data_IF_613516618115
#
_entry.id   IF_613516618115
#
_cell.length_a   1.000
_cell.length_b   1.000
_cell.length_c   1.000
_cell.angle_alpha   90.00
_cell.angle_beta   90.00
_cell.angle_gamma   90.00
#
_symmetry.space_group_name_H-M   'P 1'
#
loop_
_entity.id
_entity.type
_entity.pdbx_description
1 polymer ?
#
# COMPACT_ATOMS: atom_id res chain seq x y z
N UNK A 1 -38.35 38.27 -40.90
CA UNK A 1 -38.84 37.34 -39.69
C UNK A 1 -38.51 35.96 -39.77
N UNK A 2 -38.35 35.24 -40.82
CA UNK A 2 -37.86 33.75 -40.29
C UNK A 2 -35.97 33.64 -40.35
N UNK A 3 -35.21 34.63 -40.87
CA UNK A 3 -33.94 34.65 -40.41
C UNK A 3 -33.47 35.05 -39.06
N UNK A 4 -34.44 36.17 -39.17
CA UNK A 4 -34.00 36.91 -37.43
C UNK A 4 -34.22 35.90 -36.08
N UNK A 5 -35.28 35.09 -36.29
CA UNK A 5 -35.72 33.54 -35.46
C UNK A 5 -34.64 32.63 -35.70
N UNK A 6 -33.57 32.37 -36.84
CA UNK A 6 -32.82 31.69 -36.95
C UNK A 6 -31.66 32.05 -36.10
N UNK A 7 -31.21 33.50 -36.53
CA UNK A 7 -30.08 33.65 -35.53
C UNK A 7 -30.66 34.32 -33.99
N UNK A 8 -31.20 34.36 -33.91
CA UNK A 8 -31.27 34.42 -32.35
C UNK A 8 -31.17 33.09 -31.56
N UNK A 9 -31.80 31.94 -32.58
CA UNK A 9 -31.55 30.33 -31.93
C UNK A 9 -29.87 30.14 -32.06
N UNK A 10 -29.60 30.33 -32.49
CA UNK A 10 -27.94 30.02 -32.83
C UNK A 10 -27.12 31.03 -31.95
N UNK A 11 -27.36 32.45 -31.64
CA UNK A 11 -26.86 33.13 -29.94
C UNK A 11 -27.43 32.26 -28.91
N UNK A 12 -28.63 31.82 -28.57
CA UNK A 12 -28.65 30.95 -27.50
C UNK A 12 -27.78 29.71 -27.27
N UNK A 13 -28.19 29.25 -28.54
CA UNK A 13 -27.27 28.03 -28.74
C UNK A 13 -25.63 28.10 -28.05
N UNK A 14 -25.20 29.28 -28.68
CA UNK A 14 -23.73 29.31 -28.30
C UNK A 14 -23.38 30.01 -27.03
N UNK A 15 -24.34 30.87 -26.35
CA UNK A 15 -24.64 31.37 -24.83
C UNK A 15 -24.88 30.14 -23.63
N UNK A 16 -25.62 29.10 -23.78
CA UNK A 16 -25.53 27.78 -23.26
C UNK A 16 -24.25 26.73 -23.46
N UNK A 17 -23.74 26.40 -24.46
CA UNK A 17 -22.69 25.89 -24.32
C UNK A 17 -21.54 26.78 -24.20
N UNK A 18 -21.20 27.82 -23.84
CA UNK A 18 -20.36 28.86 -22.80
C UNK A 18 -20.27 28.67 -21.39
N UNK A 19 -21.78 28.92 -21.28
CA UNK A 19 -22.18 28.47 -20.01
C UNK A 19 -21.95 27.50 -19.16
N UNK A 20 -21.91 26.25 -20.10
CA UNK A 20 -22.02 24.98 -19.84
C UNK A 20 -20.65 24.55 -19.64
N UNK A 21 -19.34 25.12 -19.96
CA UNK A 21 -18.45 24.66 -20.34
C UNK A 21 -17.38 25.48 -19.17
N UNK A 22 -17.97 26.64 -18.92
CA UNK A 22 -17.42 27.54 -17.86
C UNK A 22 -17.63 27.34 -16.68
N UNK A 23 -19.19 26.80 -16.70
CA UNK A 23 -19.81 25.85 -15.01
C UNK A 23 -18.85 24.91 -14.78
N UNK A 24 -18.58 24.11 -15.46
CA UNK A 24 -17.89 22.82 -15.72
C UNK A 24 -16.46 22.79 -15.50
N UNK A 25 -15.52 24.00 -16.10
CA UNK A 25 -14.17 24.15 -15.59
C UNK A 25 -14.14 25.09 -14.07
N UNK A 26 -14.84 25.60 -13.85
CA UNK A 26 -14.96 26.14 -12.48
C UNK A 26 -15.70 25.04 -11.46
N UNK A 27 -16.42 24.43 -11.78
CA UNK A 27 -16.81 23.06 -10.56
C UNK A 27 -15.55 21.97 -10.65
N UNK A 28 -15.01 21.84 -11.80
CA UNK A 28 -13.48 20.60 -11.63
C UNK A 28 -12.44 21.90 -11.06
N UNK A 29 -12.58 22.85 -10.92
CA UNK A 29 -11.00 23.35 -10.44
C UNK A 29 -11.50 23.86 -8.81
N UNK A 30 -12.56 23.91 -8.06
CA UNK A 30 -12.92 24.04 -6.99
C UNK A 30 -12.84 22.90 -6.43
N UNK A 31 -13.57 21.81 -7.01
CA UNK A 31 -12.96 20.53 -6.21
C UNK A 31 -11.65 19.54 -6.32
N UNK A 32 -10.48 20.13 -7.13
CA UNK A 32 -9.35 20.09 -7.17
C UNK A 32 -8.96 20.91 -5.71
N UNK A 33 -9.15 22.00 -5.75
CA UNK A 33 -8.70 23.08 -4.81
C UNK A 33 -9.10 22.42 -3.42
N UNK A 34 -10.50 21.82 -3.60
CA UNK A 34 -10.80 21.51 -2.13
C UNK A 34 -10.26 20.07 -1.78
N UNK A 35 -9.64 19.34 -2.86
CA UNK A 35 -9.02 17.63 -2.37
C UNK A 35 -7.48 18.39 -1.74
N UNK A 36 -6.94 19.25 -2.52
CA UNK A 36 -5.21 19.67 -2.14
C UNK A 36 -5.41 19.99 -0.75
N UNK A 37 -6.31 21.41 -0.62
CA UNK A 37 -6.32 21.49 1.02
C UNK A 37 -7.02 20.23 2.11
N UNK A 38 -7.26 19.58 1.83
CA UNK A 38 -7.73 18.31 2.50
C UNK A 38 -6.45 17.30 2.53
N UNK A 39 -5.75 17.06 1.39
CA UNK A 39 -4.11 16.53 1.96
C UNK A 39 -3.43 16.94 2.92
N UNK A 40 -3.65 18.35 2.09
CA UNK A 40 -2.64 19.23 2.97
C UNK A 40 -2.60 19.15 4.34
N UNK A 41 -4.11 19.27 5.10
CA UNK A 41 -4.64 18.95 6.36
C UNK A 41 -4.24 18.12 6.81
N UNK A 42 -4.62 16.90 6.42
CA UNK A 42 -4.35 15.38 6.15
C UNK A 42 -2.73 15.38 6.97
N UNK A 43 -1.96 15.56 6.36
CA UNK A 43 -0.41 15.20 5.86
C UNK A 43 0.10 16.53 7.35
N UNK A 44 -0.29 17.46 7.59
CA UNK A 44 -0.24 18.31 8.70
C UNK A 44 -0.31 17.90 10.04
N UNK A 45 -1.28 16.90 10.07
CA UNK A 45 -1.72 16.10 11.13
C UNK A 45 -0.78 14.92 11.69
N UNK A 46 0.00 14.58 10.32
CA UNK A 46 0.61 13.46 10.04
C UNK A 46 2.04 13.87 11.32
N UNK A 47 2.31 13.61 12.41
CA UNK A 47 3.38 13.72 12.78
C UNK A 47 3.68 12.53 13.88
N UNK A 48 5.14 12.36 14.04
CA UNK A 48 5.38 10.90 14.60
C UNK A 48 4.95 10.50 15.91
N UNK A 49 3.91 11.71 16.81
CA UNK A 49 2.85 11.39 17.38
C UNK A 49 1.52 10.59 17.38
N UNK A 50 1.10 10.98 15.99
CA UNK A 50 -0.01 10.64 15.24
C UNK A 50 -0.87 9.37 15.83
N UNK A 51 -1.90 8.80 16.20
CA UNK A 51 -2.22 8.00 16.64
C UNK A 51 -2.03 6.70 16.00
N UNK A 52 -2.05 6.80 14.83
CA UNK A 52 -1.96 5.99 13.57
C UNK A 52 -0.55 4.96 12.96
N UNK A 53 0.60 6.01 13.67
CA UNK A 53 1.63 5.58 13.85
C UNK A 53 2.13 5.16 14.87
N UNK A 54 1.80 5.76 16.38
CA UNK A 54 2.00 5.08 17.23
C UNK A 54 1.42 3.93 17.84
N UNK A 55 0.02 3.72 17.33
CA UNK A 55 -0.70 2.13 17.88
C UNK A 55 0.04 1.46 17.57
N UNK A 56 0.14 0.01 18.66
CA UNK A 56 0.52 -0.86 18.30
C UNK A 56 -0.36 -2.24 17.30
N UNK A 57 0.51 -2.60 16.56
CA UNK A 57 -0.03 -3.30 15.48
C UNK A 57 -1.11 -4.89 16.57
N UNK A 58 -2.07 -4.89 16.31
CA UNK A 58 -3.01 -5.65 16.62
C UNK A 58 -2.13 -7.45 17.53
N UNK A 59 -1.78 -7.40 18.49
CA UNK A 59 -1.20 -8.19 18.63
C UNK A 59 -1.41 -10.10 18.51
N UNK A 60 -3.44 -10.34 18.05
CA UNK A 60 -3.55 -11.33 17.49
C UNK A 60 -2.91 -11.34 15.87
N UNK A 61 -2.82 -10.14 15.83
CA UNK A 61 -2.26 -10.26 14.01
C UNK A 61 -0.23 -10.29 13.72
N UNK A 62 0.13 -9.45 15.47
CA UNK A 62 1.65 -10.15 15.18
C UNK A 62 1.98 -11.40 15.35
N UNK A 63 0.63 -11.88 16.06
CA UNK A 63 1.12 -13.42 16.61
C UNK A 63 0.96 -14.34 15.10
N UNK A 64 0.03 -13.76 14.87
CA UNK A 64 -0.10 -14.87 13.51
C UNK A 64 0.54 -14.79 12.03
N UNK A 65 1.37 -13.63 12.26
CA UNK A 65 2.39 -13.26 11.17
C UNK A 65 3.96 -14.23 11.69
N UNK A 66 4.11 -14.31 12.77
CA UNK A 66 5.07 -14.52 13.79
C UNK A 66 4.79 -16.44 13.27
N UNK A 67 3.55 -16.64 13.42
CA UNK A 67 3.22 -18.04 13.78
C UNK A 67 3.45 -18.40 12.13
N UNK A 68 3.44 -17.70 11.22
CA UNK A 68 3.82 -17.96 9.55
C UNK A 68 5.21 -18.05 9.46
N UNK A 69 5.80 -16.83 10.43
CA UNK A 69 7.58 -17.00 10.00
C UNK A 69 8.17 -18.12 10.49
N UNK A 70 7.71 -18.63 11.54
CA UNK A 70 7.82 -20.08 12.10
C UNK A 70 8.01 -21.25 11.19
N UNK A 71 6.63 -21.27 10.70
CA UNK A 71 5.93 -22.15 9.46
C UNK A 71 7.08 -22.20 8.29
N UNK A 72 7.18 -21.03 7.44
CA UNK A 72 8.51 -20.97 6.87
C UNK A 72 9.62 -21.37 6.76
N UNK A 73 10.12 -21.13 7.82
CA UNK A 73 11.05 -21.19 8.32
C UNK A 73 11.66 -22.74 8.68
N UNK A 74 10.56 -23.46 9.14
CA UNK A 74 10.66 -24.97 9.32
C UNK A 74 10.35 -25.46 8.34
N UNK A 75 9.48 -25.16 7.35
CA UNK A 75 9.05 -25.60 6.12
C UNK A 75 10.21 -25.95 5.01
N UNK A 76 11.43 -25.21 4.96
CA UNK A 76 12.49 -25.12 4.21
C UNK A 76 13.23 -26.20 3.44
N UNK A 77 12.66 -27.53 3.03
CA UNK A 77 13.50 -27.98 1.96
C UNK A 77 13.99 -26.95 0.53
N UNK A 78 15.48 -26.53 0.43
CA UNK A 78 15.49 -26.12 -0.34
C UNK A 78 15.62 -24.78 -1.75
N UNK A 79 14.40 -23.76 -0.59
CA UNK A 79 14.76 -22.29 -1.18
C UNK A 79 15.65 -21.61 0.03
N UNK A 80 16.59 -20.92 -0.83
CA UNK A 80 17.58 -19.88 -0.27
C UNK A 80 17.39 -18.93 0.55
N UNK A 81 16.09 -17.97 -0.23
CA UNK A 81 15.67 -16.56 0.45
C UNK A 81 15.32 -16.38 1.82
N UNK A 82 14.69 -17.22 1.95
CA UNK A 82 14.02 -17.24 4.07
C UNK A 82 14.97 -18.73 4.87
N UNK A 83 16.01 -18.67 4.23
CA UNK A 83 16.82 -20.05 5.34
C UNK A 83 17.54 -19.32 6.39
N UNK A 84 16.77 -17.98 7.42
CA UNK A 84 17.17 -16.66 7.78
C UNK A 84 17.11 -17.34 8.79
N UNK A 85 17.69 -17.97 9.70
CA UNK A 85 17.26 -17.71 11.32
C UNK A 85 17.23 -15.96 11.86
N UNK A 86 15.99 -15.79 12.36
CA UNK A 86 16.16 -14.66 12.75
C UNK A 86 15.99 -14.81 14.40
N UNK A 87 16.28 -13.83 14.86
CA UNK A 87 16.61 -13.33 16.26
C UNK A 87 14.94 -13.03 16.74
N UNK A 88 13.88 -13.82 17.14
CA UNK A 88 12.34 -13.39 17.60
C UNK A 88 12.53 -11.83 18.45
N UNK A 89 14.11 -12.13 19.68
CA UNK A 89 13.74 -10.85 20.49
C UNK A 89 14.69 -9.17 19.78
N UNK A 90 14.21 -9.51 18.30
CA UNK A 90 14.93 -8.58 17.38
C UNK A 90 13.81 -8.18 16.70
N UNK A 91 12.67 -8.59 16.52
CA UNK A 91 11.54 -8.07 15.66
C UNK A 91 10.49 -7.06 16.24
N UNK A 92 10.57 -6.12 15.34
CA UNK A 92 9.90 -4.86 15.43
C UNK A 92 9.13 -4.41 13.78
N UNK A 93 7.74 -4.56 14.83
CA UNK A 93 6.20 -4.15 13.43
C UNK A 93 6.81 -2.91 13.20
N UNK A 94 6.78 -2.47 12.01
CA UNK A 94 6.64 -1.01 11.56
C UNK A 94 5.15 -0.56 11.22
N UNK A 95 5.08 0.44 11.73
CA UNK A 95 3.56 1.22 11.31
C UNK A 95 3.49 1.08 9.49
N UNK A 96 1.81 1.03 9.65
CA UNK A 96 1.28 0.56 8.83
C UNK A 96 0.65 1.74 8.64
N UNK A 97 0.42 2.96 7.29
CA UNK A 97 -0.79 3.31 7.18
C UNK A 97 -1.25 3.03 5.37
N UNK A 98 -2.38 3.02 5.11
CA UNK A 98 -3.40 3.04 3.74
C UNK A 98 -3.64 4.57 3.53
N UNK A 99 -3.65 4.86 2.69
CA UNK A 99 -4.80 5.68 1.84
C UNK A 99 -5.27 5.25 0.83
N UNK A 100 -6.65 5.41 0.48
CA UNK A 100 -7.95 5.08 -0.52
C UNK A 100 -7.21 5.77 -2.22
N UNK A 101 -7.19 4.37 -2.97
CA UNK A 101 -6.76 4.91 -4.02
C UNK A 101 -7.53 6.09 -5.25
N UNK A 102 -8.73 6.08 -4.76
CA UNK A 102 -9.93 7.27 -5.11
C UNK A 102 -9.78 8.20 -3.93
N UNK A 103 -8.81 8.57 -4.00
CA UNK A 103 -8.86 10.09 -3.14
C UNK A 103 -10.03 11.08 -3.30
N UNK A 104 -10.15 11.09 -4.49
CA UNK A 104 -10.94 12.04 -5.00
C UNK A 104 -12.32 12.21 -4.66
N UNK A 105 -12.72 10.66 -4.05
CA UNK A 105 -14.35 10.35 -3.56
C UNK A 105 -14.35 10.57 -1.75
N UNK A 106 -12.93 11.02 -1.37
CA UNK A 106 -12.60 11.60 -0.18
C UNK A 106 -12.98 12.91 0.11
N UNK A 107 -13.99 13.45 1.07
CA UNK A 107 -14.02 14.55 1.57
C UNK A 107 -13.91 15.29 2.96
N UNK A 108 -13.43 14.36 3.88
CA UNK A 108 -12.54 14.61 4.71
C UNK A 108 -10.89 14.09 5.09
N UNK A 109 -10.61 15.38 6.11
CA UNK A 109 -9.02 14.74 6.18
C UNK A 109 -8.95 14.23 7.05
N UNK A 110 -9.88 13.11 8.01
CA UNK A 110 -9.57 12.51 8.58
C UNK A 110 -9.60 10.74 8.09
N UNK A 111 -9.89 11.02 7.08
CA UNK A 111 -9.96 9.68 5.81
C UNK A 111 -9.24 9.90 4.95
N UNK A 112 -8.17 10.29 4.96
CA UNK A 112 -7.02 10.56 3.99
C UNK A 112 -5.96 9.54 4.28
N UNK A 113 -5.67 8.82 5.75
CA UNK A 113 -4.87 7.93 6.12
C UNK A 113 -5.96 7.02 6.98
N UNK A 114 -5.69 5.73 6.93
CA UNK A 114 -6.42 4.76 7.39
C UNK A 114 -5.62 3.20 8.06
N UNK A 115 -5.70 2.73 8.90
CA UNK A 115 -4.94 1.30 9.56
C UNK A 115 -5.23 0.56 8.67
N UNK A 116 -3.91 -0.36 7.54
CA UNK A 116 -4.75 -1.36 5.99
C UNK A 116 -4.63 -2.29 7.49
N UNK A 117 -6.23 -3.49 7.04
CA UNK A 117 -6.33 -5.02 7.13
C UNK A 117 -5.94 -5.58 6.74
N UNK A 118 -4.23 -5.21 5.66
CA UNK A 118 -4.36 -6.77 4.79
C UNK A 118 -2.60 -6.54 4.44
N UNK A 119 -2.24 -5.90 5.44
CA UNK A 119 -0.52 -5.50 5.18
C UNK A 119 -0.01 -5.30 6.57
N UNK A 120 1.12 -5.81 6.73
CA UNK A 120 2.40 -5.41 7.73
C UNK A 120 3.44 -5.33 7.46
N UNK A 121 4.65 -4.95 8.11
CA UNK A 121 5.97 -4.55 8.19
C UNK A 121 6.26 -4.70 8.83
N UNK A 122 7.76 -5.56 9.31
CA UNK A 122 8.69 -5.78 9.96
C UNK A 122 9.85 -5.82 9.72
N UNK A 123 10.66 -6.08 10.47
CA UNK A 123 11.68 -6.26 10.46
C UNK A 123 12.82 -6.92 11.69
N UNK A 124 13.79 -8.01 11.51
CA UNK A 124 14.43 -8.26 12.74
C UNK A 124 15.96 -8.70 11.95
N UNK A 125 17.02 -8.71 13.37
CA UNK A 125 18.20 -9.47 12.92
C UNK A 125 18.03 -11.11 13.12
N UNK A 126 19.23 -11.16 11.68
CA UNK A 126 19.52 -12.94 11.86
C UNK A 126 21.18 -12.86 12.83
N UNK A 127 21.81 -14.10 13.06
CA UNK A 127 22.41 -14.58 14.02
C UNK A 127 23.79 -13.65 13.58
N UNK A 128 24.02 -13.20 12.86
CA UNK A 128 24.91 -12.60 12.30
C UNK A 128 25.01 -10.66 12.66
N UNK A 129 23.77 -10.45 13.17
CA UNK A 129 23.32 -9.34 13.14
C UNK A 129 22.67 -8.73 12.24
N UNK A 130 22.77 -9.12 11.12
CA UNK A 130 22.20 -7.97 9.54
C UNK A 130 20.78 -7.88 10.03
N UNK A 131 20.60 -6.81 9.79
CA UNK A 131 18.88 -6.18 9.62
C UNK A 131 18.00 -6.92 8.48
N UNK A 132 17.05 -7.61 8.70
CA UNK A 132 16.41 -8.45 7.33
C UNK A 132 14.52 -7.52 7.51
N UNK A 133 14.38 -6.82 6.85
CA UNK A 133 13.29 -6.58 6.43
C UNK A 133 12.17 -7.45 5.53
N UNK A 134 10.65 -7.22 6.05
CA UNK A 134 9.60 -8.04 5.78
C UNK A 134 8.66 -7.54 5.37
N UNK A 135 7.81 -7.88 4.35
CA UNK A 135 6.22 -7.62 3.99
C UNK A 135 5.85 -9.06 4.13
N UNK A 136 4.13 -8.64 5.20
CA UNK A 136 3.49 -9.38 5.33
C UNK A 136 2.16 -9.03 4.56
N UNK A 137 1.15 -9.88 3.86
CA UNK A 137 0.20 -9.54 2.63
C UNK A 137 -0.82 -10.58 3.41
N UNK A 138 -1.97 -10.26 3.32
CA UNK A 138 -3.28 -11.41 4.22
C UNK A 138 -4.53 -11.01 2.77
N UNK A 139 -4.30 -12.76 2.88
CA UNK A 139 -5.11 -12.97 1.80
C UNK A 139 -6.16 -13.92 2.17
N UNK A 140 -7.17 -12.91 2.35
CA UNK A 140 -8.84 -13.42 3.02
C UNK A 140 -9.55 -14.38 2.20
N UNK A 141 -9.04 -14.40 1.27
CA UNK A 141 -10.03 -15.02 -0.46
C UNK A 141 -9.30 -16.07 -0.25
N UNK A 142 -10.72 -17.04 -0.43
CA UNK A 142 -10.44 -18.66 -0.65
C UNK A 142 -10.24 -18.55 -2.46
N UNK A 143 -9.68 -19.28 -2.78
CA UNK A 143 -9.59 -19.99 -4.10
C UNK A 143 -10.49 -20.62 -4.36
N UNK A 144 -11.98 -19.91 -5.21
CA UNK A 144 -12.92 -21.07 -5.73
C UNK A 144 -12.70 -20.94 -6.84
N UNK A 145 -13.47 -22.23 -7.46
CA UNK A 145 -13.36 -22.38 -8.39
C UNK A 145 -14.80 -21.42 -9.90
N UNK A 146 -16.05 -20.98 -9.05
CA UNK A 146 -16.56 -20.42 -9.99
C UNK A 146 -16.41 -18.79 -9.66
N UNK A 147 -15.48 -18.24 -9.02
CA UNK A 147 -15.86 -17.19 -8.19
C UNK A 147 -14.37 -15.97 -8.69
N UNK A 148 -13.22 -17.15 -8.75
CA UNK A 148 -11.94 -16.68 -9.04
C UNK A 148 -11.84 -16.64 -10.53
N UNK A 149 -11.17 -15.88 -11.78
CA UNK A 149 -11.11 -15.20 -12.91
C UNK A 149 -11.26 -17.27 -13.77
N UNK A 150 -12.39 -17.67 -14.30
CA UNK A 150 -12.23 -18.74 -14.82
C UNK A 150 -10.99 -19.32 -15.15
N UNK A 151 -10.60 -18.49 -15.51
CA UNK A 151 -8.87 -18.76 -16.51
C UNK A 151 -8.18 -19.03 -15.34
N UNK A 152 -7.73 -18.85 -14.04
CA UNK A 152 -7.11 -19.47 -13.60
C UNK A 152 -6.67 -20.82 -13.03
N UNK A 153 -8.14 -21.31 -12.65
CA UNK A 153 -8.56 -22.82 -12.04
C UNK A 153 -8.65 -23.57 -13.35
N UNK A 154 -9.00 -23.07 -14.72
CA UNK A 154 -8.63 -23.71 -16.10
C UNK A 154 -7.23 -23.83 -16.17
N UNK A 155 -6.97 -23.01 -15.97
CA UNK A 155 -5.08 -22.63 -16.12
C UNK A 155 -4.19 -23.63 -15.84
N UNK A 156 -4.71 -23.64 -14.24
CA UNK A 156 -4.11 -24.61 -13.65
C UNK A 156 -4.53 -26.29 -13.67
N UNK A 157 -5.72 -26.69 -14.14
CA UNK A 157 -6.34 -27.61 -14.72
C UNK A 157 -5.70 -28.07 -16.17
N UNK A 158 -5.05 -27.20 -16.82
CA UNK A 158 -4.37 -28.30 -17.97
C UNK A 158 -2.85 -27.36 -17.97
N UNK A 159 -2.29 -26.95 -17.25
CA UNK A 159 -0.85 -27.34 -16.74
C UNK A 159 -0.41 -28.68 -15.83
N UNK A 160 -1.47 -28.69 -14.60
CA UNK A 160 -0.93 -29.70 -13.31
C UNK A 160 -2.24 -30.66 -13.21
N UNK A 161 -3.23 -30.88 -14.11
CA UNK A 161 -4.43 -31.73 -14.35
C UNK A 161 -5.32 -31.62 -13.06
N UNK A 162 -6.59 -31.75 -13.28
CA UNK A 162 -7.75 -31.80 -12.20
C UNK A 162 -7.31 -32.12 -10.88
N UNK A 163 -7.25 -32.59 -10.68
CA UNK A 163 -6.70 -33.40 -9.22
C UNK A 163 -5.35 -32.17 -8.38
N UNK A 164 -4.85 -32.29 -9.01
CA UNK A 164 -3.72 -31.21 -8.27
C UNK A 164 -4.22 -29.74 -7.99
N UNK A 165 -5.74 -29.40 -9.18
CA UNK A 165 -6.22 -28.12 -9.34
C UNK A 165 -7.71 -28.45 -7.95
N UNK A 166 -7.94 -29.23 -7.96
CA UNK A 166 -8.61 -29.48 -6.85
C UNK A 166 -8.49 -29.66 -5.26
N UNK A 167 -7.26 -30.37 -5.38
CA UNK A 167 -6.53 -30.09 -3.64
C UNK A 167 -6.18 -28.81 -3.64
N UNK A 168 -5.33 -27.80 -4.71
CA UNK A 168 -5.17 -26.49 -4.43
C UNK A 168 -6.60 -25.57 -4.04
N UNK A 169 -7.75 -25.70 -4.09
CA UNK A 169 -8.88 -25.03 -4.27
C UNK A 169 -9.07 -25.79 -2.47
N UNK A 170 -9.00 -27.06 -2.11
CA UNK A 170 -9.45 -27.66 -0.93
C UNK A 170 -8.53 -26.78 0.07
N UNK A 171 -7.00 -26.90 -0.19
CA UNK A 171 -5.83 -26.42 0.45
C UNK A 171 -5.99 -24.93 0.88
N UNK A 172 -6.51 -24.28 -0.32
CA UNK A 172 -7.04 -22.58 0.16
C UNK A 172 -8.14 -22.34 1.48
N UNK A 173 -8.91 -23.36 0.94
CA UNK A 173 -10.23 -23.35 1.87
C UNK A 173 -9.68 -23.80 3.70
N UNK A 174 -8.94 -24.92 3.76
CA UNK A 174 -8.77 -25.44 4.84
C UNK A 174 -7.55 -24.04 5.39
N UNK A 175 -6.88 -23.22 5.19
CA UNK A 175 -6.13 -22.26 5.20
C UNK A 175 -6.48 -22.07 6.81
N UNK A 176 -5.71 -22.07 7.83
CA UNK A 176 -5.82 -21.73 9.07
C UNK A 176 -5.11 -20.02 8.89
N UNK A 177 -5.40 -19.52 9.72
CA UNK A 177 -5.03 -18.02 9.97
C UNK A 177 -3.77 -17.10 9.49
N UNK A 178 -2.79 -17.97 10.23
CA UNK A 178 -1.11 -18.18 9.96
C UNK A 178 -0.70 -18.32 8.03
N UNK A 179 -1.20 -19.49 7.59
CA UNK A 179 -1.12 -19.43 6.34
C UNK A 179 -2.06 -18.87 5.23
N UNK A 180 -2.90 -18.13 5.74
CA UNK A 180 -3.09 -16.63 5.09
C UNK A 180 -1.96 -15.67 4.94
N UNK A 181 -1.65 -15.62 5.77
CA UNK A 181 -0.15 -14.68 5.56
C UNK A 181 0.79 -14.94 4.36
N UNK A 182 1.13 -14.22 3.41
CA UNK A 182 2.39 -14.46 2.80
C UNK A 182 3.46 -13.63 3.12
N UNK A 183 4.91 -13.78 3.61
CA UNK A 183 6.01 -13.44 4.05
C UNK A 183 6.96 -13.39 2.71
N UNK A 184 7.31 -11.50 2.45
CA UNK A 184 8.70 -11.68 1.36
C UNK A 184 9.60 -11.00 2.29
N UNK A 185 10.52 -11.22 2.36
CA UNK A 185 11.91 -11.17 2.67
C UNK A 185 12.87 -10.34 1.46
N UNK A 186 13.79 -9.08 2.58
CA UNK A 186 14.09 -8.13 1.55
C UNK A 186 15.11 -8.06 2.56
N UNK A 187 16.49 -8.94 2.01
CA UNK A 187 17.53 -9.26 2.68
C UNK A 187 18.73 -7.85 1.89
N UNK A 188 20.01 -7.80 2.89
CA UNK A 188 20.64 -6.60 2.42
C UNK A 188 21.64 -6.36 0.58
N UNK A 189 20.98 -7.58 0.31
CA UNK A 189 21.58 -8.04 -1.47
C UNK A 189 20.12 -7.29 -2.13
N UNK A 190 19.22 -6.98 -1.55
CA UNK A 190 18.05 -6.40 -2.63
C UNK A 190 18.30 -4.90 -2.51
N UNK A 191 17.64 -4.68 -3.64
CA UNK A 191 17.24 -2.78 -3.63
C UNK A 191 16.43 -2.16 -2.82
N UNK A 192 15.17 -3.20 -2.25
CA UNK A 192 14.43 -2.60 -1.66
C UNK A 192 14.98 -2.17 -0.20
N UNK A 193 15.81 -3.28 0.21
CA UNK A 193 16.39 -2.84 1.88
C UNK A 193 17.52 -1.39 2.10
N UNK A 194 18.06 -1.14 0.54
CA UNK A 194 18.43 -0.05 1.03
C UNK A 194 17.52 1.55 0.95
N UNK A 195 16.48 0.87 0.13
CA UNK A 195 15.35 2.35 0.80
C UNK A 195 14.90 2.21 2.13
N UNK A 196 14.67 1.35 2.62
CA UNK A 196 15.17 1.05 4.19
C UNK A 196 15.76 1.75 5.06
N UNK A 197 17.52 1.39 4.68
CA UNK A 197 18.44 1.94 5.37
C UNK A 197 18.06 3.58 5.36
N UNK A 198 18.18 3.92 4.15
CA UNK A 198 18.40 5.33 3.62
C UNK A 198 17.16 5.94 4.32
N UNK A 199 16.18 5.18 4.57
CA UNK A 199 14.93 6.23 5.09
C UNK A 199 15.42 6.23 6.73
N UNK A 200 16.10 5.20 7.13
CA UNK A 200 16.33 5.21 8.92
C UNK A 200 17.92 6.24 8.87
N UNK A 201 18.62 6.42 8.10
CA UNK A 201 19.34 7.44 8.11
C UNK A 201 19.87 8.94 8.13
N UNK A 202 17.95 8.87 7.26
CA UNK A 202 17.95 10.38 6.65
C UNK A 202 16.06 10.89 8.19
N UNK A 203 16.03 10.19 8.93
CA UNK A 203 14.82 10.55 9.37
C UNK A 203 15.16 10.98 11.06
N UNK A 204 14.52 11.78 11.39
CA UNK A 204 15.21 12.89 12.30
C UNK A 204 15.96 11.78 13.69
N UNK A 205 14.95 10.53 14.04
CA UNK A 205 14.87 9.74 15.00
C UNK A 205 15.56 8.39 14.58
N UNK A 206 15.79 7.89 13.67
CA UNK A 206 16.01 6.02 12.99
C UNK A 206 14.67 5.62 12.53
N UNK A 207 13.31 6.13 12.79
CA UNK A 207 12.42 5.60 12.71
C UNK A 207 12.07 6.16 11.15
N UNK A 208 10.89 4.41 10.57
CA UNK A 208 10.18 4.94 9.52
C UNK A 208 8.78 4.73 9.63
N UNK A 209 8.21 4.64 8.54
CA UNK A 209 6.56 4.28 8.47
C UNK A 209 6.42 3.80 7.09
N UNK A 210 5.41 2.88 6.89
CA UNK A 210 5.00 2.20 5.70
C UNK A 210 3.43 3.16 5.00
N UNK A 211 3.11 3.74 3.77
CA UNK A 211 2.15 3.84 3.20
C UNK A 211 1.86 3.02 2.04
N UNK A 212 0.98 2.39 2.40
CA UNK A 212 0.45 1.97 1.17
C UNK A 212 -0.93 2.82 0.22
N UNK A 213 -1.17 2.58 -0.71
CA UNK A 213 -2.45 2.95 -1.32
C UNK A 213 -3.42 1.69 -2.00
N UNK A 214 -4.79 1.55 -1.14
CA UNK A 214 -5.53 0.54 -1.36
C UNK A 214 -4.82 -1.10 -1.29
N UNK A 215 -3.93 -0.99 -0.09
CA UNK A 215 -3.26 -1.90 0.55
C UNK A 215 -2.02 -2.25 -0.25
N UNK A 216 -1.70 -1.63 -1.52
CA UNK A 216 -0.69 -2.20 -2.59
C UNK A 216 0.37 -0.82 -2.86
N UNK A 217 1.32 -1.19 -3.67
CA UNK A 217 2.48 -0.06 -3.71
C UNK A 217 2.90 0.26 -2.18
N UNK A 218 3.73 -0.14 -1.56
CA UNK A 218 4.05 -0.27 -0.09
C UNK A 218 5.53 1.02 -0.14
N UNK A 219 5.22 2.31 0.03
CA UNK A 219 6.04 3.95 0.12
C UNK A 219 6.55 3.15 1.36
N UNK A 220 8.27 3.64 1.41
CA UNK A 220 8.66 3.43 2.83
C UNK A 220 8.91 5.46 3.36
N UNK A 221 8.32 5.70 3.93
CA UNK A 221 7.85 6.95 4.87
C UNK A 221 8.98 7.31 6.19
N UNK A 222 9.04 8.22 5.97
CA UNK A 222 9.93 8.91 7.39
C UNK A 222 9.41 10.61 7.65
N UNK A 223 9.76 10.95 8.96
CA UNK A 223 10.19 12.30 9.27
C UNK A 223 10.90 12.55 8.93
N UNK A 224 11.51 13.73 8.46
CA UNK A 224 12.98 14.66 8.41
C UNK A 224 11.92 16.04 8.78
N UNK A 225 12.67 17.02 9.62
CA UNK A 225 12.51 18.34 10.21
C UNK A 225 11.35 18.26 10.60
N UNK A 226 10.52 17.32 11.29
CA UNK A 226 9.41 16.95 11.54
C UNK A 226 8.17 17.05 10.11
N UNK A 227 8.64 16.92 9.12
CA UNK A 227 7.24 17.06 7.72
C UNK A 227 7.92 15.42 7.68
N UNK A 228 6.47 14.94 6.97
CA UNK A 228 6.69 13.24 6.29
C UNK A 228 7.60 13.77 5.03
N UNK A 229 8.18 12.64 4.77
CA UNK A 229 8.89 12.57 3.33
C UNK A 229 8.35 11.14 2.98
N UNK A 230 8.50 10.41 1.78
CA UNK A 230 9.03 8.99 1.17
C UNK A 230 10.26 9.24 0.46
N UNK A 231 10.63 7.58 0.51
CA UNK A 231 12.09 7.57 -0.81
C UNK A 231 10.95 7.57 -2.14
N UNK A 232 11.93 7.78 -2.49
CA UNK A 232 11.81 8.00 -4.13
C UNK A 232 13.01 7.70 -4.76
N UNK A 233 13.13 7.18 -6.08
CA UNK A 233 14.19 6.62 -6.83
C UNK A 233 13.98 6.68 -8.19
N UNK A 234 14.46 7.33 -8.90
CA UNK A 234 14.26 6.98 -10.27
C UNK A 234 14.77 6.55 -11.13
N UNK A 235 16.01 6.13 -10.37
CA UNK A 235 17.22 4.41 -10.71
C UNK A 235 17.51 3.98 -9.57
N UNK A 236 17.91 2.80 -9.87
CA UNK A 236 18.16 1.74 -8.50
C UNK A 236 19.55 2.11 -7.75
N UNK A 237 20.34 3.47 -8.15
CA UNK A 237 21.84 3.78 -7.38
C UNK A 237 21.31 5.09 -7.16
N UNK A 238 20.72 6.01 -7.32
CA UNK A 238 20.31 7.33 -6.52
C UNK A 238 18.90 7.55 -6.20
N UNK A 239 18.69 7.14 -4.86
CA UNK A 239 17.93 7.23 -4.03
C UNK A 239 17.53 8.79 -3.93
N UNK A 240 16.46 9.58 -3.57
CA UNK A 240 16.10 10.64 -2.91
C UNK A 240 15.14 10.31 -2.11
N UNK A 241 14.34 11.47 -1.55
CA UNK A 241 13.19 11.85 -0.94
C UNK A 241 12.18 12.82 -1.83
N UNK A 242 11.48 12.60 -1.43
CA UNK A 242 9.72 13.84 -1.63
C UNK A 242 9.19 13.65 -0.98
N UNK A 243 8.81 15.43 -0.42
CA UNK A 243 7.45 15.52 0.15
C UNK A 243 6.61 14.29 0.01
N UNK A 244 5.82 13.66 1.02
CA UNK A 244 5.02 12.84 1.37
C UNK A 244 3.14 13.50 0.44
N UNK A 245 3.35 15.11 0.74
CA UNK A 245 2.55 15.71 -0.50
C UNK A 245 2.40 15.25 -1.49
N UNK A 246 3.32 15.06 -2.51
CA UNK A 246 3.25 15.20 -3.70
C UNK A 246 2.83 13.88 -4.16
N UNK A 247 2.94 12.73 -3.69
CA UNK A 247 2.45 11.42 -3.85
C UNK A 247 0.92 11.06 -3.76
N UNK A 248 0.62 12.20 -2.85
CA UNK A 248 -0.59 12.10 -2.31
C UNK A 248 -1.90 12.89 -3.44
N UNK A 249 -1.04 14.15 -4.26
CA UNK A 249 -1.45 14.89 -5.42
C UNK A 249 -1.46 14.07 -6.37
N UNK A 250 -3.05 14.61 -6.98
CA UNK A 250 -3.36 13.41 -8.20
C UNK A 250 -2.62 14.65 -9.56
#
# INVERSE_FOLDING_TARGET
MKTIKLSILFLVQILLLSCSEQVYVDGTSKQVIKRYKMITQAISQLTPQNKLLVEEINKNVQDTILERLNMNIAGRWNDSSLSLTLMKSTIKFVPVIDSPSRLYLVNDSEKVFRIPEKFACFYGQNDNGETIYFYAIYHAENFMKDTNPKSYYQGYVEVFGKEAADKMVESSIKRTEAERWEIMSFTPQKNETKKFEYAREHSDDGTFFILTRENTYPHICFFKDKKPYYCWGANQDELSMEPLENYLKP
#
